data_IF_692921383641
#
_entry.id   IF_692921383641
#
_cell.length_a   1.000
_cell.length_b   1.000
_cell.length_c   1.000
_cell.angle_alpha   90.00
_cell.angle_beta   90.00
_cell.angle_gamma   90.00
#
_symmetry.space_group_name_H-M   'P 1'
#
loop_
_entity.id
_entity.type
_entity.pdbx_description
1 polymer ?
#
# COMPACT_ATOMS: atom_id res chain seq x y z
N UNK A 1 15.74 -10.09 -3.74
CA UNK A 1 15.09 -9.07 -4.57
C UNK A 1 13.81 -8.60 -4.08
N UNK A 2 14.21 -6.97 -4.26
CA UNK A 2 13.65 -5.68 -3.71
C UNK A 2 12.61 -5.44 -5.12
N UNK A 3 11.29 -5.09 -4.95
CA UNK A 3 10.63 -3.92 -5.05
C UNK A 3 9.82 -3.25 -5.07
N UNK A 4 9.68 -1.87 -5.42
CA UNK A 4 8.66 -1.20 -5.01
C UNK A 4 7.19 -0.62 -5.60
N UNK A 5 5.75 -0.56 -5.02
CA UNK A 5 4.89 -0.08 -5.75
C UNK A 5 5.02 1.31 -5.01
N UNK A 6 4.26 3.05 -6.25
CA UNK A 6 3.55 4.12 -5.48
C UNK A 6 2.62 4.37 -6.02
N UNK A 7 1.46 5.09 -5.51
CA UNK A 7 0.55 5.58 -5.68
C UNK A 7 0.35 6.58 -5.59
N UNK A 8 0.04 7.76 -6.44
CA UNK A 8 -0.30 9.23 -5.99
C UNK A 8 -1.56 9.44 -6.63
N UNK A 9 -1.89 10.22 -5.46
CA UNK A 9 -3.65 10.50 -5.23
C UNK A 9 -4.29 11.74 -4.80
N UNK A 10 -4.85 12.38 -4.80
CA UNK A 10 -5.68 13.66 -4.06
C UNK A 10 -7.00 12.65 -3.01
N UNK A 11 -6.35 12.70 -1.57
CA UNK A 11 -7.23 12.26 -0.36
C UNK A 11 -7.15 10.72 -0.70
N UNK A 12 -7.55 9.96 0.76
CA UNK A 12 -7.93 8.74 0.58
C UNK A 12 -9.32 8.51 0.21
N UNK A 13 -9.63 7.76 -0.78
CA UNK A 13 -10.56 7.26 -0.89
C UNK A 13 -10.83 5.84 -1.24
N UNK A 14 -12.38 5.39 -1.61
CA UNK A 14 -12.68 4.40 -2.31
C UNK A 14 -12.56 3.22 -1.08
N UNK A 15 -12.84 2.88 0.02
CA UNK A 15 -12.69 1.82 0.96
C UNK A 15 -13.65 1.01 0.54
N UNK A 16 -12.57 0.28 -0.69
CA UNK A 16 -13.00 -1.30 -0.84
C UNK A 16 -11.53 -1.80 -1.50
N UNK A 17 -11.61 -3.52 -1.46
CA UNK A 17 -10.28 -3.78 -1.72
C UNK A 17 -9.59 -3.63 -3.41
N UNK A 18 -8.34 -3.15 -3.13
CA UNK A 18 -7.63 -3.17 -4.17
C UNK A 18 -6.29 -4.12 -4.26
N UNK A 19 -6.03 -4.12 -5.46
CA UNK A 19 -4.69 -5.25 -5.71
C UNK A 19 -3.69 -4.71 -6.47
N UNK A 20 -2.76 -4.99 -7.14
CA UNK A 20 -1.60 -4.72 -7.74
C UNK A 20 -0.98 -5.99 -8.06
N UNK A 21 -0.39 -6.07 -9.35
CA UNK A 21 0.80 -7.15 -9.90
C UNK A 21 2.11 -6.78 -9.74
N UNK A 22 3.04 -7.52 -8.71
CA UNK A 22 4.51 -7.07 -8.98
C UNK A 22 4.96 -7.08 -10.16
N UNK A 23 5.95 -6.06 -10.46
CA UNK A 23 6.43 -6.25 -11.61
C UNK A 23 7.40 -7.83 -12.22
N UNK A 24 7.90 -8.40 -11.21
CA UNK A 24 8.12 -9.79 -11.27
C UNK A 24 7.56 -10.50 -10.32
N UNK A 25 7.04 -12.11 -10.08
CA UNK A 25 7.08 -12.35 -9.08
C UNK A 25 8.22 -13.09 -8.36
N UNK A 26 8.18 -12.86 -6.99
CA UNK A 26 9.06 -13.61 -6.18
C UNK A 26 8.99 -15.11 -5.71
N UNK A 27 9.96 -16.06 -5.46
CA UNK A 27 9.58 -17.19 -5.37
C UNK A 27 8.32 -16.98 -4.22
N UNK A 28 8.45 -17.01 -3.18
CA UNK A 28 7.39 -16.93 -2.18
C UNK A 28 6.70 -15.87 -2.10
N UNK A 29 5.84 -15.67 -1.07
CA UNK A 29 5.12 -14.22 -0.47
C UNK A 29 6.60 -13.22 -0.01
N UNK A 30 6.57 -12.28 -0.46
CA UNK A 30 7.32 -11.31 0.29
C UNK A 30 6.92 -10.42 1.41
N UNK A 31 8.21 -10.21 2.28
CA UNK A 31 7.66 -9.28 3.51
C UNK A 31 7.45 -8.01 2.55
N UNK A 32 6.20 -7.67 3.06
CA UNK A 32 5.28 -6.10 2.48
C UNK A 32 5.36 -5.00 3.42
N UNK A 33 6.01 -4.28 3.56
CA UNK A 33 5.77 -2.79 4.30
C UNK A 33 5.35 -1.69 3.26
N UNK A 34 4.30 -1.01 4.14
CA UNK A 34 3.96 0.11 3.67
C UNK A 34 3.94 1.19 4.17
N UNK A 35 3.97 2.59 3.72
CA UNK A 35 3.57 3.42 4.35
C UNK A 35 2.91 4.77 3.72
N UNK A 36 1.62 5.24 4.53
CA UNK A 36 0.89 6.70 3.70
C UNK A 36 1.92 7.74 4.42
N UNK A 37 1.55 8.59 3.10
CA UNK A 37 2.52 9.93 3.81
C UNK A 37 1.04 10.55 3.24
N UNK A 38 0.99 12.10 3.57
CA UNK A 38 0.03 13.31 3.43
C UNK A 38 0.11 14.98 3.23
N UNK A 39 -0.38 15.76 2.49
CA UNK A 39 -0.01 16.84 2.77
C UNK A 39 -0.74 17.58 4.25
N UNK A 40 -1.42 16.74 4.69
CA UNK A 40 -2.60 17.28 5.66
C UNK A 40 -1.43 17.83 7.00
N UNK A 41 -1.69 19.01 7.44
CA UNK A 41 -1.08 19.24 8.92
C UNK A 41 -1.59 19.14 9.83
N UNK A 42 -2.19 18.13 10.63
CA UNK A 42 -2.89 17.99 11.67
C UNK A 42 -2.75 16.63 11.77
N UNK A 43 -3.40 16.46 12.84
CA UNK A 43 -3.34 14.77 13.90
C UNK A 43 -4.62 13.89 12.57
N UNK A 44 -4.31 13.10 12.12
CA UNK A 44 -5.20 11.86 11.30
C UNK A 44 -4.72 10.37 11.67
N UNK A 45 -5.29 9.42 11.34
CA UNK A 45 -4.93 8.17 11.28
C UNK A 45 -5.31 7.91 10.10
N UNK A 46 -4.02 7.36 8.96
CA UNK A 46 -4.30 7.08 7.90
C UNK A 46 -3.23 6.07 7.26
N UNK A 47 -3.70 4.44 6.91
CA UNK A 47 -3.29 3.33 6.42
C UNK A 47 -3.34 2.44 5.32
N UNK A 48 -2.65 1.63 5.34
CA UNK A 48 -2.99 0.23 4.33
C UNK A 48 -3.19 -1.20 5.39
N UNK A 49 -3.85 -1.67 4.71
CA UNK A 49 -4.05 -3.21 5.69
C UNK A 49 -3.98 -4.41 4.48
N UNK A 50 -2.74 -4.81 4.31
CA UNK A 50 -2.14 -5.81 3.29
C UNK A 50 -2.84 -7.10 3.95
N UNK A 51 -3.48 -7.50 3.04
CA UNK A 51 -4.57 -8.72 3.25
C UNK A 51 -3.70 -10.02 2.95
N UNK A 52 -3.91 -10.94 4.11
CA UNK A 52 -2.90 -12.48 4.06
C UNK A 52 -3.25 -13.19 2.93
N UNK A 53 -4.17 -12.87 1.96
CA UNK A 53 -3.97 -13.45 0.79
C UNK A 53 -3.58 -12.92 -0.36
N UNK A 54 -2.59 -11.92 -0.01
CA UNK A 54 -1.31 -11.73 -0.72
C UNK A 54 -0.25 -12.64 -1.08
N UNK A 55 0.27 -12.77 -1.92
CA UNK A 55 1.00 -13.86 -2.90
C UNK A 55 2.35 -13.16 -3.22
N UNK A 56 2.94 -14.51 -3.59
CA UNK A 56 4.16 -14.13 -4.75
C UNK A 56 4.15 -12.97 -5.86
N UNK A 57 3.02 -13.06 -6.61
CA UNK A 57 2.88 -12.40 -7.45
C UNK A 57 1.68 -10.92 -7.54
N UNK A 58 1.29 -10.76 -6.15
CA UNK A 58 0.31 -9.81 -6.12
C UNK A 58 -0.34 -9.63 -4.60
N UNK A 59 -0.40 -8.26 -4.88
CA UNK A 59 -0.35 -7.70 -3.32
C UNK A 59 -1.93 -7.26 -3.50
N UNK A 60 -2.69 -7.43 -2.30
CA UNK A 60 -4.13 -7.31 -2.37
C UNK A 60 -3.98 -6.21 -1.09
N UNK A 61 -4.98 -5.21 -0.70
CA UNK A 61 -4.82 -4.56 0.17
C UNK A 61 -6.33 -3.61 0.52
N UNK A 62 -6.23 -2.82 1.51
CA UNK A 62 -7.27 -2.24 1.72
C UNK A 62 -7.06 -0.66 2.73
N UNK A 63 -7.24 0.30 2.19
CA UNK A 63 -7.35 1.29 2.57
C UNK A 63 -8.27 1.70 3.55
N UNK A 64 -7.64 2.73 4.79
CA UNK A 64 -8.57 3.48 5.92
C UNK A 64 -7.94 4.36 6.66
N UNK A 65 -8.71 5.37 7.08
CA UNK A 65 -8.88 6.39 7.42
C UNK A 65 -9.64 6.27 9.12
N UNK A 66 -8.86 7.30 9.80
CA UNK A 66 -10.21 7.73 10.87
C UNK A 66 -10.33 9.30 10.71
N UNK A 67 -11.55 9.85 11.13
CA UNK A 67 -11.47 10.98 11.03
C UNK A 67 -12.02 12.14 10.03
N UNK A 68 -12.15 11.53 8.82
CA UNK A 68 -13.01 12.20 7.69
C UNK A 68 -12.70 13.47 7.32
N UNK A 69 -11.14 13.43 7.37
CA UNK A 69 -9.87 14.72 6.95
C UNK A 69 -10.01 14.08 5.76
N UNK A 70 -10.06 15.10 4.55
CA UNK A 70 -9.44 15.41 3.49
C UNK A 70 -7.57 15.13 3.75
N UNK A 71 -7.54 14.61 3.67
CA UNK A 71 -5.68 14.22 3.17
C UNK A 71 -4.80 15.05 2.40
N UNK A 72 -5.55 15.50 1.51
CA UNK A 72 -4.97 15.94 0.01
C UNK A 72 -4.12 15.29 -0.67
N UNK A 73 -2.67 15.83 -0.61
CA UNK A 73 -1.59 15.11 -1.35
C UNK A 73 -1.55 13.83 -1.13
N UNK A 74 -1.38 13.10 -1.25
CA UNK A 74 -1.22 10.98 -0.83
C UNK A 74 -0.37 10.65 -1.32
N UNK A 75 0.52 9.77 -0.86
CA UNK A 75 1.88 8.92 -1.19
C UNK A 75 1.39 7.55 -0.50
N UNK A 76 1.42 6.73 -1.21
CA UNK A 76 0.86 5.10 -0.61
C UNK A 76 2.26 4.38 -1.35
N UNK A 77 3.07 4.16 -0.54
CA UNK A 77 4.50 3.21 -1.00
C UNK A 77 4.14 2.03 -0.57
N UNK A 78 4.40 0.93 -1.02
CA UNK A 78 4.74 -0.40 -0.82
C UNK A 78 6.04 -0.65 -1.05
N UNK A 79 6.98 -1.24 -0.26
CA UNK A 79 8.09 -2.40 -0.41
C UNK A 79 8.13 -3.39 -0.26
N UNK A 80 8.53 -4.27 -0.79
CA UNK A 80 8.71 -5.73 -0.75
C UNK A 80 10.19 -6.21 -0.92
N UNK A 81 10.50 -6.97 0.26
CA UNK A 81 11.53 -8.04 0.19
C UNK A 81 11.18 -9.67 0.38
N UNK A 82 11.61 -10.47 -0.82
CA UNK A 82 11.48 -11.62 -0.69
C UNK A 82 12.73 -12.29 -1.32
N UNK A 83 12.94 -13.36 -1.66
CA UNK A 83 13.99 -14.28 -1.86
C UNK A 83 13.54 -14.42 -3.72
N UNK A 84 14.94 -14.69 -4.05
CA UNK A 84 14.77 -14.63 -6.11
C UNK A 84 14.92 -15.87 -6.26
N UNK A 85 15.07 -16.72 -7.41
CA UNK A 85 15.62 -17.78 -8.13
C UNK A 85 16.62 -17.70 -8.50
#
# INVERSE_FOLDING_TARGET
MIQTYVISQNDLADWKEKSFNWAQAFVETPLILTKVTTSVNDDHDAGINVLSKSNKSACYYYLYEHGSVNQGAVRIQFFAIGRWK
#
